data_IF_195139874544
#
_entry.id   IF_195139874544
#
_cell.length_a   1.000
_cell.length_b   1.000
_cell.length_c   1.000
_cell.angle_alpha   90.00
_cell.angle_beta   90.00
_cell.angle_gamma   90.00
#
_symmetry.space_group_name_H-M   'P 1'
#
loop_
_entity.id
_entity.type
_entity.pdbx_description
1 polymer ?
#
# COMPACT_ATOMS: atom_id res chain seq x y z
N UNK A 1 12.20 -8.23 -52.89
CA UNK A 1 11.79 -7.37 -51.99
C UNK A 1 9.82 -7.37 -52.24
N UNK A 2 8.76 -8.07 -53.00
CA UNK A 2 8.08 -8.82 -52.48
C UNK A 2 8.04 -9.90 -50.64
N UNK A 3 8.87 -10.57 -50.65
CA UNK A 3 8.61 -11.52 -49.75
C UNK A 3 9.65 -10.84 -48.38
N UNK A 4 10.01 -9.59 -48.19
CA UNK A 4 10.11 -8.91 -47.05
C UNK A 4 9.71 -8.35 -47.08
N UNK A 5 8.77 -7.67 -47.36
CA UNK A 5 7.17 -7.20 -47.19
C UNK A 5 6.27 -8.42 -46.36
N UNK A 6 5.94 -9.57 -46.80
CA UNK A 6 5.54 -10.01 -46.29
C UNK A 6 5.80 -10.99 -44.87
N UNK A 7 6.77 -10.70 -44.60
CA UNK A 7 7.26 -11.19 -42.99
C UNK A 7 6.84 -10.13 -42.21
N UNK A 8 7.19 -8.64 -42.71
CA UNK A 8 6.78 -7.55 -41.87
C UNK A 8 4.88 -7.37 -41.91
N UNK A 9 4.53 -7.73 -42.42
CA UNK A 9 3.01 -7.85 -42.32
C UNK A 9 2.94 -9.11 -41.28
N UNK A 10 3.56 -10.37 -41.38
CA UNK A 10 3.17 -11.48 -40.41
C UNK A 10 3.65 -11.10 -38.66
N UNK A 11 4.55 -10.13 -38.99
CA UNK A 11 5.23 -9.24 -37.57
C UNK A 11 4.50 -8.29 -36.73
N UNK A 12 3.68 -7.74 -38.00
CA UNK A 12 2.80 -6.66 -37.19
C UNK A 12 1.65 -7.34 -36.53
N UNK A 13 1.10 -8.56 -36.86
CA UNK A 13 -0.20 -9.18 -36.28
C UNK A 13 0.24 -10.08 -35.15
N UNK A 14 1.59 -9.86 -34.96
CA UNK A 14 1.79 -10.88 -33.71
C UNK A 14 2.03 -10.25 -32.19
N UNK A 15 1.34 -8.77 -32.40
CA UNK A 15 1.26 -8.13 -31.35
C UNK A 15 0.26 -8.33 -30.48
N UNK A 16 0.00 -9.12 -29.12
CA UNK A 16 -1.05 -9.06 -28.70
C UNK A 16 -1.48 -7.53 -27.99
N UNK A 17 -2.61 -7.70 -28.54
CA UNK A 17 -3.66 -6.06 -28.13
C UNK A 17 -3.62 -6.22 -26.47
N UNK A 18 -3.06 -5.21 -26.24
CA UNK A 18 -3.50 -5.17 -24.38
C UNK A 18 -4.86 -4.52 -23.86
N UNK A 19 -5.19 -5.88 -23.32
CA UNK A 19 -6.07 -6.42 -22.18
C UNK A 19 -6.59 -4.98 -21.80
N UNK A 20 -7.09 -3.97 -21.43
CA UNK A 20 -7.80 -3.33 -20.43
C UNK A 20 -8.57 -3.87 -19.20
N UNK A 21 -7.72 -4.56 -18.26
CA UNK A 21 -8.89 -4.91 -17.35
C UNK A 21 -8.93 -3.46 -16.30
N UNK A 22 -10.50 -3.16 -16.51
CA UNK A 22 -10.90 -1.51 -16.14
C UNK A 22 -11.71 -2.41 -14.95
N UNK A 23 -10.81 -2.84 -13.67
CA UNK A 23 -11.71 -2.73 -12.59
C UNK A 23 -11.62 -1.43 -12.22
N UNK A 24 -12.61 -1.13 -11.23
CA UNK A 24 -12.44 -0.06 -10.50
C UNK A 24 -12.19 0.17 -8.79
N UNK A 25 -11.07 0.85 -8.62
CA UNK A 25 -10.64 0.86 -6.89
C UNK A 25 -11.95 1.27 -5.80
N UNK A 26 -11.55 0.32 -4.70
CA UNK A 26 -12.29 0.53 -3.88
C UNK A 26 -11.12 1.85 -2.92
N UNK A 27 -11.46 2.60 -1.71
CA UNK A 27 -10.94 3.84 -1.54
C UNK A 27 -10.90 3.01 0.36
N UNK A 28 -9.65 3.03 0.51
CA UNK A 28 -9.64 3.21 1.82
C UNK A 28 -8.59 4.50 2.82
N UNK A 29 -9.72 5.25 3.55
CA UNK A 29 -9.42 6.69 4.48
C UNK A 29 -8.85 5.86 5.35
N UNK A 30 -7.14 6.69 5.72
CA UNK A 30 -6.49 6.02 7.01
C UNK A 30 -6.27 7.63 7.13
N UNK A 31 -6.51 7.34 8.94
CA UNK A 31 -6.71 8.71 9.43
C UNK A 31 -5.29 8.73 10.24
N UNK A 32 -4.71 9.45 11.06
CA UNK A 32 -3.60 9.87 12.06
C UNK A 32 -3.93 8.59 12.72
N UNK A 33 -2.08 8.05 13.20
CA UNK A 33 -2.95 6.69 14.12
C UNK A 33 -2.32 7.47 15.36
N UNK A 34 -2.65 7.63 17.03
CA UNK A 34 -3.03 7.80 18.10
C UNK A 34 -2.52 6.96 18.87
N UNK A 35 -1.57 7.08 20.18
CA UNK A 35 -1.35 6.29 20.98
C UNK A 35 -2.02 6.61 22.30
N UNK A 36 -2.26 5.39 23.02
CA UNK A 36 -2.83 5.80 24.12
C UNK A 36 -1.62 5.08 25.20
N UNK A 37 -1.44 5.97 26.26
CA UNK A 37 -0.81 5.60 28.07
C UNK A 37 -1.13 6.17 28.86
N UNK A 38 -0.93 5.71 29.92
CA UNK A 38 -1.33 6.11 31.77
C UNK A 38 -0.18 7.09 31.89
N UNK A 39 -0.41 8.20 31.86
CA UNK A 39 0.64 9.19 32.55
C UNK A 39 1.08 8.60 33.69
N UNK A 40 0.68 8.17 34.54
CA UNK A 40 1.32 7.57 35.80
C UNK A 40 2.47 6.66 35.88
N UNK A 41 1.80 5.69 34.83
CA UNK A 41 3.14 4.32 35.18
C UNK A 41 3.53 4.43 33.64
N UNK A 42 3.39 4.47 32.33
CA UNK A 42 3.63 4.87 30.83
C UNK A 42 4.29 6.47 30.74
N UNK A 43 3.60 7.38 31.14
CA UNK A 43 4.43 8.28 30.68
C UNK A 43 3.19 9.29 29.93
N UNK A 44 3.77 10.07 29.11
CA UNK A 44 2.90 10.99 28.06
C UNK A 44 2.68 9.68 26.30
N UNK A 45 1.59 10.06 26.17
CA UNK A 45 1.23 9.95 24.74
C UNK A 45 1.32 10.57 23.42
N UNK A 46 2.55 11.02 23.65
CA UNK A 46 3.01 11.81 22.85
C UNK A 46 3.74 10.89 21.64
N UNK A 47 3.26 10.71 20.50
CA UNK A 47 4.29 9.89 19.64
C UNK A 47 4.68 10.73 18.13
N UNK A 48 5.13 10.31 17.42
CA UNK A 48 5.80 10.28 15.95
C UNK A 48 5.68 9.68 14.89
N UNK A 49 4.43 8.81 14.77
CA UNK A 49 3.88 8.39 13.98
C UNK A 49 3.82 8.60 12.67
N UNK A 50 4.53 8.43 11.55
CA UNK A 50 4.30 9.58 10.37
C UNK A 50 4.20 8.29 9.25
N UNK A 51 4.05 7.46 9.39
CA UNK A 51 3.68 6.02 8.61
C UNK A 51 2.90 4.73 8.77
N UNK A 52 2.13 4.68 7.88
CA UNK A 52 1.57 3.24 8.08
C UNK A 52 1.41 2.33 6.97
N UNK A 53 1.91 0.86 7.59
CA UNK A 53 1.38 -0.05 6.93
C UNK A 53 0.38 -1.06 6.34
N UNK A 54 -0.39 -0.68 5.31
CA UNK A 54 -1.66 -1.11 5.00
C UNK A 54 -1.12 -2.61 4.57
N UNK A 55 -1.96 -3.46 4.77
CA UNK A 55 -2.35 -4.61 4.42
C UNK A 55 -4.22 -5.07 3.60
N UNK A 56 -3.45 -5.82 2.36
CA UNK A 56 -5.36 -6.05 2.44
C UNK A 56 -5.04 -8.01 1.81
N UNK A 57 -5.71 -9.01 2.54
CA UNK A 57 -5.50 -10.31 2.52
C UNK A 57 -4.06 -10.84 2.45
N UNK A 58 -3.56 -10.39 3.38
CA UNK A 58 -2.32 -10.59 4.38
C UNK A 58 -0.94 -9.66 3.07
N UNK A 59 -1.47 -9.66 1.60
CA UNK A 59 -0.74 -8.81 0.90
C UNK A 59 -0.51 -7.35 0.99
N UNK A 60 0.81 -7.08 1.23
CA UNK A 60 0.90 -5.55 1.28
C UNK A 60 1.22 -4.38 0.15
N UNK A 61 0.47 -3.59 0.58
CA UNK A 61 -0.15 -2.84 -0.69
C UNK A 61 0.86 -1.16 -0.45
N UNK A 62 1.44 -1.54 0.50
CA UNK A 62 2.50 -0.46 0.85
C UNK A 62 2.07 0.15 2.34
N UNK A 63 2.97 1.56 1.88
CA UNK A 63 3.50 2.29 3.51
C UNK A 63 2.90 3.47 2.95
N UNK A 64 2.33 4.38 3.69
CA UNK A 64 1.49 5.36 3.38
C UNK A 64 1.77 6.41 4.58
N UNK A 65 1.98 8.26 4.42
CA UNK A 65 1.98 8.76 5.52
C UNK A 65 0.35 9.96 5.63
N UNK A 66 -0.08 8.84 6.83
CA UNK A 66 -1.57 9.65 7.08
C UNK A 66 -1.54 10.97 7.77
N UNK A 67 -2.79 11.51 7.59
CA UNK A 67 -4.25 10.95 6.44
C UNK A 67 -3.74 10.46 5.27
N UNK A 68 -4.54 9.52 4.63
CA UNK A 68 -4.26 8.57 3.47
C UNK A 68 -5.14 8.14 3.08
N UNK A 69 -5.61 8.42 1.50
CA UNK A 69 -6.21 7.69 1.39
C UNK A 69 -5.73 6.47 -0.05
N UNK A 70 -5.67 5.30 0.29
CA UNK A 70 -5.20 4.39 -0.11
C UNK A 70 -6.19 3.33 -1.06
N UNK A 71 -5.67 3.34 -2.54
CA UNK A 71 -6.50 2.66 -3.54
C UNK A 71 -6.60 1.51 -3.35
N UNK A 72 -7.48 0.49 -3.44
CA UNK A 72 -7.42 -0.81 -3.07
C UNK A 72 -8.24 -1.47 -4.28
N UNK A 73 -7.29 -2.42 -5.05
CA UNK A 73 -7.63 -3.10 -6.05
C UNK A 73 -8.76 -4.12 -6.23
N UNK A 74 -9.61 -4.16 -5.14
CA UNK A 74 -10.38 -5.63 -4.45
C UNK A 74 -11.95 -5.09 -4.51
N UNK A 75 -12.32 -5.89 -4.86
CA UNK A 75 -14.17 -6.01 -4.25
C UNK A 75 -14.99 -7.04 -3.12
N UNK A 76 -15.53 -6.29 -3.20
CA UNK A 76 -16.16 -7.58 -1.74
C UNK A 76 -15.64 -7.81 -0.61
N UNK A 77 -15.55 -7.97 0.75
CA UNK A 77 -15.33 -8.05 2.02
C UNK A 77 -14.02 -8.75 2.00
N UNK A 78 -13.13 -7.53 2.26
CA UNK A 78 -11.82 -7.95 2.41
C UNK A 78 -11.51 -7.97 3.69
N UNK A 79 -10.22 -8.72 4.59
CA UNK A 79 -9.56 -8.24 5.49
C UNK A 79 -8.22 -7.52 5.36
N UNK A 80 -8.68 -6.21 5.71
CA UNK A 80 -7.30 -4.82 5.85
C UNK A 80 -7.24 -4.85 6.87
N UNK A 81 -5.56 -4.65 7.06
CA UNK A 81 -4.66 -4.17 8.21
C UNK A 81 -3.76 -3.19 8.26
N UNK A 82 -3.70 -2.26 9.29
CA UNK A 82 -2.94 -1.19 9.20
C UNK A 82 -2.23 -1.13 10.48
N UNK A 83 -0.68 -0.84 10.24
CA UNK A 83 -0.18 -1.36 11.32
C UNK A 83 0.99 0.08 11.53
N UNK A 84 0.89 0.66 12.24
CA UNK A 84 1.40 1.70 12.87
C UNK A 84 3.46 1.67 12.16
N UNK A 85 3.93 2.30 11.40
CA UNK A 85 5.34 2.26 11.00
C UNK A 85 6.32 3.45 11.89
N UNK A 86 7.38 3.29 12.55
CA UNK A 86 8.36 4.11 12.66
C UNK A 86 9.31 4.02 11.89
N UNK A 87 10.26 5.03 11.85
CA UNK A 87 11.74 5.31 11.19
C UNK A 87 12.59 4.78 12.42
N UNK A 88 12.97 3.63 11.94
CA UNK A 88 14.53 3.14 12.58
C UNK A 88 15.77 3.53 12.86
N UNK A 89 15.58 4.58 12.28
CA UNK A 89 16.74 6.10 12.41
C UNK A 89 16.26 7.38 11.17
N UNK A 90 17.22 8.52 11.67
CA UNK A 90 16.95 9.70 10.62
C UNK A 90 16.57 9.26 9.18
N UNK A 91 17.18 8.11 8.61
CA UNK A 91 16.66 7.65 6.80
C UNK A 91 15.58 7.76 6.92
N UNK A 92 14.78 8.45 5.25
CA UNK A 92 13.38 8.58 5.39
C UNK A 92 12.74 7.17 5.11
N UNK A 93 13.79 6.51 4.15
CA UNK A 93 13.65 5.17 3.78
C UNK A 93 12.99 4.01 4.99
N UNK A 94 14.13 4.24 5.62
CA UNK A 94 14.43 2.94 6.91
C UNK A 94 13.22 3.11 7.84
N UNK A 95 12.11 1.95 7.60
CA UNK A 95 10.59 2.60 8.42
C UNK A 95 10.37 1.01 8.40
N UNK A 96 10.25 0.54 9.80
CA UNK A 96 10.03 -0.74 10.33
C UNK A 96 8.37 -0.53 11.16
N UNK A 97 7.77 -1.75 11.32
CA UNK A 97 6.47 -1.83 11.85
C UNK A 97 7.27 -2.05 13.33
N UNK A 98 7.02 -1.26 13.92
CA UNK A 98 7.02 -1.34 15.63
C UNK A 98 5.90 -2.36 16.19
N UNK A 99 6.65 -3.58 17.12
CA UNK A 99 5.98 -4.75 17.95
C UNK A 99 5.35 -4.40 18.84
N UNK A 100 5.32 -3.04 19.68
CA UNK A 100 4.48 -2.40 20.48
C UNK A 100 3.16 -1.99 20.04
N UNK A 101 2.92 -1.16 18.95
CA UNK A 101 2.05 -0.80 18.46
C UNK A 101 0.86 -2.01 17.98
N UNK A 102 -0.50 -1.92 18.44
CA UNK A 102 -1.55 -2.44 17.52
C UNK A 102 -1.59 -2.83 16.03
N UNK A 103 -1.34 -3.70 15.88
CA UNK A 103 -3.17 -4.02 14.33
C UNK A 103 -4.02 -3.61 14.51
N UNK A 104 -4.22 -2.72 13.72
CA UNK A 104 -6.07 -2.15 13.93
C UNK A 104 -6.46 -3.45 12.82
N UNK A 105 -7.41 -4.23 12.38
CA UNK A 105 -8.31 -4.87 11.63
C UNK A 105 -9.64 -4.98 11.35
#
# INVERSE_FOLDING_TARGET
MIRALGYACVFLLSLPSCKKDDKVPSYLEVRDPSVSADPLTEGSSSSKITEVWVYVEDEALGVWEPPARVPILASGSQRVQVIAGIRRNGISSDIIQYPFYETWE
#
